data_IF_729455410909
#
_entry.id   IF_729455410909
#
_cell.length_a   1.000
_cell.length_b   1.000
_cell.length_c   1.000
_cell.angle_alpha   90.00
_cell.angle_beta   90.00
_cell.angle_gamma   90.00
#
_symmetry.space_group_name_H-M   'P 1'
#
loop_
_entity.id
_entity.type
_entity.pdbx_description
1 polymer ?
#
# COMPACT_ATOMS: atom_id res chain seq x y z
N UNK A 1 4.07 -7.69 -8.00
CA UNK A 1 3.14 -8.58 -6.99
C UNK A 1 3.93 -8.57 -5.28
N UNK A 2 2.84 -7.86 -4.32
CA UNK A 2 3.19 -7.99 -2.99
C UNK A 2 2.97 -9.39 -2.47
N UNK A 3 3.34 -9.90 -1.29
CA UNK A 3 3.32 -11.11 -0.88
C UNK A 3 2.46 -11.24 0.71
N UNK A 4 1.87 -11.65 1.14
CA UNK A 4 1.35 -11.83 2.48
C UNK A 4 1.20 -13.40 2.28
N UNK A 5 2.09 -13.78 3.45
CA UNK A 5 2.30 -15.11 3.96
C UNK A 5 1.25 -15.09 5.53
N UNK A 6 0.39 -15.60 5.15
CA UNK A 6 -0.94 -15.90 5.84
C UNK A 6 -0.84 -17.63 6.81
N UNK A 7 -0.61 -17.62 7.49
CA UNK A 7 -0.16 -18.73 8.21
C UNK A 7 -1.46 -19.46 8.82
N UNK A 8 -2.41 -18.42 9.58
CA UNK A 8 -3.55 -18.66 10.02
C UNK A 8 -4.57 -17.84 9.76
N UNK A 9 -5.82 -18.43 8.87
CA UNK A 9 -6.43 -17.19 8.86
C UNK A 9 -7.29 -16.83 9.51
N UNK A 10 -8.07 -15.40 9.51
CA UNK A 10 -8.80 -14.83 10.49
C UNK A 10 -9.82 -13.79 9.81
N UNK A 11 -11.26 -14.88 9.40
CA UNK A 11 -12.26 -13.96 8.55
C UNK A 11 -12.51 -12.72 8.90
N UNK A 12 -11.81 -11.48 8.31
CA UNK A 12 -12.27 -10.27 8.21
C UNK A 12 -12.24 -8.77 7.16
N UNK A 13 -11.72 -7.73 7.79
CA UNK A 13 -11.29 -6.73 6.31
C UNK A 13 -9.86 -6.49 6.66
N UNK A 14 -9.50 -6.26 5.53
CA UNK A 14 -7.72 -5.80 5.44
C UNK A 14 -7.55 -4.92 4.59
N UNK A 15 -6.83 -3.62 4.55
CA UNK A 15 -6.51 -2.87 3.67
C UNK A 15 -5.10 -2.51 2.32
N UNK A 16 -4.63 -2.25 2.00
CA UNK A 16 -3.31 -1.80 2.11
C UNK A 16 -3.27 -0.22 1.68
N UNK A 17 -2.38 0.95 2.58
CA UNK A 17 -2.43 1.90 2.32
C UNK A 17 -0.94 2.60 2.51
N UNK A 18 -0.94 3.78 1.98
CA UNK A 18 0.23 4.31 2.04
C UNK A 18 0.36 5.34 3.79
N UNK A 19 1.19 4.69 5.09
CA UNK A 19 1.07 5.27 5.91
C UNK A 19 2.37 6.66 6.40
N UNK A 20 1.87 7.53 6.68
CA UNK A 20 2.83 8.72 6.46
C UNK A 20 3.26 8.18 8.34
N UNK A 21 4.50 7.63 8.26
CA UNK A 21 5.26 7.38 9.78
C UNK A 21 5.27 7.97 10.80
N UNK A 22 5.46 9.79 10.57
CA UNK A 22 5.20 10.80 11.82
C UNK A 22 3.69 10.80 12.18
N UNK A 23 3.24 11.32 11.04
CA UNK A 23 1.66 11.63 11.83
C UNK A 23 1.08 10.24 12.44
N UNK A 24 1.16 8.86 11.50
CA UNK A 24 0.62 7.77 11.82
C UNK A 24 -0.82 8.04 11.23
N UNK A 25 -0.88 8.65 9.88
CA UNK A 25 -1.76 9.03 9.50
C UNK A 25 -2.29 8.21 7.59
N UNK A 26 -3.09 7.96 6.88
CA UNK A 26 -3.21 7.42 5.68
C UNK A 26 -2.66 8.86 4.82
N UNK A 27 -2.34 8.41 3.64
CA UNK A 27 -1.61 9.42 2.63
C UNK A 27 -2.65 9.02 1.69
N UNK A 28 -3.41 10.03 1.31
CA UNK A 28 -4.75 9.92 0.29
C UNK A 28 -5.49 9.07 0.39
N UNK A 29 -6.11 7.74 -0.50
CA UNK A 29 -7.12 6.45 -0.43
C UNK A 29 -6.35 5.44 0.16
N UNK A 30 -6.78 4.57 0.38
CA UNK A 30 -6.65 3.53 0.59
C UNK A 30 -6.09 3.09 -1.20
N UNK A 31 -5.19 2.08 -1.18
CA UNK A 31 -4.33 1.30 -2.68
C UNK A 31 -5.74 0.25 -2.88
N UNK A 32 -6.45 -0.23 -1.90
CA UNK A 32 -6.73 -1.51 -1.72
C UNK A 32 -7.67 -2.05 -0.96
N UNK A 33 -8.64 -2.43 -1.00
CA UNK A 33 -9.63 -3.00 0.03
C UNK A 33 -10.44 -4.48 -0.12
N UNK A 34 -10.21 -5.12 1.18
CA UNK A 34 -11.01 -6.36 1.18
C UNK A 34 -12.13 -6.40 2.11
N UNK A 35 -13.61 -6.30 2.15
CA UNK A 35 -14.84 -6.34 2.86
C UNK A 35 -14.56 -7.36 3.21
N UNK A 36 -14.03 -8.56 2.84
CA UNK A 36 -14.17 -10.08 2.93
C UNK A 36 -12.69 -10.55 3.05
N UNK A 37 -12.20 -10.96 3.79
CA UNK A 37 -10.56 -11.05 3.39
C UNK A 37 -9.96 -12.55 4.84
N UNK A 38 -9.34 -13.44 4.46
CA UNK A 38 -9.09 -14.73 5.08
C UNK A 38 -9.41 -15.18 5.88
N UNK A 39 -10.90 -15.51 5.07
CA UNK A 39 -12.34 -16.28 5.98
C UNK A 39 -12.11 -18.00 5.84
N UNK A 40 -11.56 -18.32 7.03
CA UNK A 40 -10.99 -19.61 7.75
C UNK A 40 -12.38 -20.85 7.16
N UNK A 41 -13.13 -20.48 6.68
CA UNK A 41 -14.54 -21.39 6.35
C UNK A 41 -14.47 -21.55 5.08
N UNK A 42 -13.42 -21.28 3.78
CA UNK A 42 -13.37 -21.39 2.60
C UNK A 42 -12.29 -22.73 2.27
N UNK A 43 -12.71 -23.31 1.63
CA UNK A 43 -11.58 -24.34 0.99
C UNK A 43 -10.58 -24.10 0.69
N UNK A 44 -10.59 -23.00 0.14
CA UNK A 44 -8.49 -22.41 0.01
C UNK A 44 -9.12 -20.72 -0.39
N UNK A 45 -7.94 -20.04 0.15
CA UNK A 45 -8.28 -18.49 -0.07
C UNK A 45 -7.95 -18.14 -1.25
N UNK A 46 -8.78 -17.09 -1.28
CA UNK A 46 -9.14 -16.25 -3.15
C UNK A 46 -7.40 -15.97 -3.21
N UNK A 47 -6.95 -16.00 -4.44
CA UNK A 47 -5.44 -15.71 -4.86
C UNK A 47 -4.57 -13.98 -4.29
N UNK A 48 -6.13 -13.61 -4.29
CA UNK A 48 -5.36 -12.33 -3.99
C UNK A 48 -5.58 -11.78 -2.50
N UNK A 49 -5.73 -12.87 -1.84
CA UNK A 49 -5.52 -12.29 -0.41
C UNK A 49 -3.81 -12.72 -0.29
N UNK A 50 -3.36 -13.33 -0.84
CA UNK A 50 -1.61 -13.40 -0.40
C UNK A 50 -1.03 -12.82 -1.50
N UNK A 51 -1.21 -12.98 -2.96
CA UNK A 51 -0.47 -12.05 -3.81
C UNK A 51 -1.45 -11.25 -4.42
N UNK A 52 -1.05 -9.97 -4.30
CA UNK A 52 -1.59 -8.63 -5.07
C UNK A 52 -0.73 -7.30 -5.21
N UNK A 53 -1.22 -6.68 -6.46
CA UNK A 53 -1.03 -5.46 -6.69
C UNK A 53 -1.26 -4.28 -6.67
N UNK A 54 -0.57 -3.08 -6.33
CA UNK A 54 -1.34 -1.61 -6.18
C UNK A 54 -0.31 -0.87 -6.64
N UNK A 55 -1.15 0.53 -6.82
CA UNK A 55 -0.52 1.18 -8.14
C UNK A 55 0.09 2.34 -6.96
N UNK A 56 1.02 2.74 -6.89
CA UNK A 56 1.76 4.06 -6.07
C UNK A 56 1.06 5.08 -6.55
N UNK A 57 0.28 6.07 -6.25
CA UNK A 57 -0.19 7.13 -7.24
C UNK A 57 0.70 8.50 -7.06
N UNK A 58 1.34 9.58 -7.79
CA UNK A 58 1.44 10.67 -7.83
C UNK A 58 1.37 11.28 -6.47
N UNK A 59 2.06 11.48 -5.24
CA UNK A 59 2.50 11.78 -3.81
C UNK A 59 2.85 13.26 -3.71
N UNK A 60 3.26 14.31 -4.91
CA UNK A 60 3.50 15.80 -4.70
C UNK A 60 4.35 16.03 -4.08
N UNK A 61 5.17 14.59 -4.36
CA UNK A 61 6.83 14.95 -3.49
C UNK A 61 6.87 13.89 -2.33
N UNK A 62 5.50 13.87 -1.47
CA UNK A 62 5.76 13.05 -0.19
C UNK A 62 6.15 11.80 -0.80
N UNK A 63 6.79 11.30 0.51
CA UNK A 63 7.36 9.52 0.39
C UNK A 63 8.66 9.49 -0.27
N UNK A 64 9.87 10.71 -0.28
CA UNK A 64 10.64 10.80 -1.35
C UNK A 64 12.12 10.66 0.00
N UNK A 65 11.61 10.51 0.85
CA UNK A 65 12.96 10.49 1.98
C UNK A 65 12.68 8.89 2.84
N UNK A 66 13.51 7.95 2.89
CA UNK A 66 13.48 6.85 3.65
C UNK A 66 12.75 6.83 4.72
N UNK A 67 11.96 5.95 4.81
CA UNK A 67 11.14 5.92 6.55
C UNK A 67 10.09 6.84 6.54
N UNK A 68 10.00 8.19 5.39
CA UNK A 68 8.83 9.03 5.57
C UNK A 68 7.43 8.44 5.40
N UNK A 69 7.55 7.64 4.76
CA UNK A 69 6.38 6.61 4.31
C UNK A 69 6.62 4.99 4.67
N UNK A 70 5.59 4.62 4.67
CA UNK A 70 5.30 2.90 4.26
C UNK A 70 4.24 2.47 4.07
N UNK A 71 4.19 1.34 3.00
CA UNK A 71 2.93 0.80 2.58
C UNK A 71 2.77 0.07 3.46
N UNK A 72 1.64 0.33 4.25
CA UNK A 72 1.04 -0.77 5.27
C UNK A 72 -0.44 -1.69 4.42
N UNK A 73 0.17 -3.31 4.90
CA UNK A 73 -1.00 -4.00 5.16
C UNK A 73 -1.48 -4.02 6.27
N UNK A 74 -2.93 -3.85 6.49
CA UNK A 74 -3.63 -3.81 7.69
C UNK A 74 -4.67 -4.95 7.48
N UNK A 75 -4.86 -5.71 8.64
CA UNK A 75 -5.83 -6.46 8.77
C UNK A 75 -6.30 -6.97 9.74
N UNK A 76 -7.45 -6.88 10.07
CA UNK A 76 -8.26 -6.95 11.20
C UNK A 76 -9.53 -8.22 11.13
N UNK A 77 -8.93 -9.33 11.95
CA UNK A 77 -9.56 -10.68 12.18
C UNK A 77 -10.72 -10.16 13.06
N UNK A 78 -12.23 -10.49 13.04
CA UNK A 78 -13.38 -10.37 13.37
C UNK A 78 -13.58 -11.13 14.86
N UNK A 79 -13.11 -12.43 14.45
CA UNK A 79 -13.89 -13.78 15.30
C UNK A 79 -12.68 -13.25 16.40
N UNK A 80 -11.47 -13.23 16.49
CA UNK A 80 -10.55 -12.74 17.64
C UNK A 80 -10.39 -11.26 17.90
N UNK A 81 -10.93 -10.66 17.32
CA UNK A 81 -10.55 -9.54 17.85
C UNK A 81 -9.14 -8.93 17.27
N UNK A 82 -8.79 -9.38 16.62
CA UNK A 82 -7.27 -8.94 16.26
C UNK A 82 -6.41 -7.87 15.15
N UNK A 83 -5.90 -7.06 15.48
CA UNK A 83 -5.45 -5.90 14.38
C UNK A 83 -4.36 -6.79 14.02
N UNK A 84 -3.39 -7.24 12.94
CA UNK A 84 -2.28 -7.22 12.43
C UNK A 84 -2.10 -6.55 11.05
N UNK A 85 -0.90 -6.14 11.50
CA UNK A 85 -0.06 -4.50 10.54
C UNK A 85 1.26 -5.19 10.15
N UNK A 86 1.52 -4.71 8.99
CA UNK A 86 3.15 -5.13 8.32
C UNK A 86 3.28 -4.03 7.35
N UNK A 87 4.59 -3.77 7.21
CA UNK A 87 5.32 -2.26 7.16
C UNK A 87 6.43 -2.47 5.71
N UNK A 88 5.78 -2.24 4.46
CA UNK A 88 7.07 -2.31 3.45
C UNK A 88 7.41 -0.77 3.70
N UNK A 89 8.82 -0.28 3.88
CA UNK A 89 9.55 0.91 3.50
C UNK A 89 9.80 0.90 2.13
N UNK A 90 8.99 2.11 1.26
CA UNK A 90 9.42 2.40 0.20
C UNK A 90 9.92 4.39 -0.40
N UNK A 91 10.26 4.48 -0.90
CA UNK A 91 10.69 5.86 -1.87
C UNK A 91 10.37 5.84 -2.70
N UNK A 92 9.49 6.99 -3.27
CA UNK A 92 9.20 7.65 -4.76
C UNK A 92 10.40 8.56 -5.19
N UNK A 93 10.49 8.11 -6.51
CA UNK A 93 11.61 9.23 -6.91
C UNK A 93 10.91 10.64 -7.46
N UNK A 94 11.07 11.64 -7.12
CA UNK A 94 10.88 12.61 -8.10
C UNK A 94 10.04 12.54 -9.28
N UNK A 95 9.29 13.25 -9.64
CA UNK A 95 8.47 12.88 -10.91
C UNK A 95 9.95 13.82 -11.91
N UNK A 96 9.97 13.06 -12.86
CA UNK A 96 11.03 13.79 -13.70
C UNK A 96 10.80 14.73 -14.37
N UNK A 97 11.26 16.18 -14.04
CA UNK A 97 10.59 17.51 -14.53
C UNK A 97 11.19 17.30 -16.10
N UNK A 98 10.21 17.45 -17.25
CA UNK A 98 10.82 17.08 -18.20
C UNK A 98 11.54 18.78 -18.53
N UNK A 99 12.78 18.73 -18.94
CA UNK A 99 13.27 20.24 -19.03
C UNK A 99 12.55 20.34 -20.56
N UNK A 100 11.84 21.52 -20.77
CA UNK A 100 11.79 22.33 -21.75
C UNK A 100 12.61 22.72 -22.31
N UNK A 101 13.75 21.81 -23.15
CA UNK A 101 14.83 22.62 -23.83
C UNK A 101 13.96 23.60 -25.01
N UNK A 102 14.30 25.08 -24.83
CA UNK A 102 13.67 26.09 -25.54
C UNK A 102 14.67 26.10 -26.53
N UNK A 103 14.55 25.63 -27.72
CA UNK A 103 15.34 25.65 -28.66
C UNK A 103 14.88 26.93 -29.27
N UNK A 104 15.80 28.46 -28.47
CA UNK A 104 16.18 29.45 -28.72
C UNK A 104 16.48 29.20 -30.79
N UNK A 105 15.96 29.19 -31.53
CA UNK A 105 16.09 29.23 -32.67
C UNK A 105 16.68 31.31 -33.13
N UNK A 106 17.69 31.88 -32.95
CA UNK A 106 18.53 32.89 -33.30
C UNK A 106 18.16 32.80 -34.81
N UNK A 107 17.34 33.98 -35.37
CA UNK A 107 18.23 34.49 -36.96
C UNK A 107 18.26 35.69 -36.90
#
# INVERSE_FOLDING_TARGET
AIEAYIRIPHHGTANVSIVDTQSNTVVGEQLLFWSDYADEGLAALPANNTAFEVTIPELGGRCAIAGECVLQWWWYGTAVEQTYESCLDFTVAPAASTRIRSRFWRY
#
